data_IF_088548498200
#
_entry.id   IF_088548498200
#
_cell.length_a   1.000
_cell.length_b   1.000
_cell.length_c   1.000
_cell.angle_alpha   90.00
_cell.angle_beta   90.00
_cell.angle_gamma   90.00
#
_symmetry.space_group_name_H-M   'P 1'
#
loop_
_entity.id
_entity.type
_entity.pdbx_description
1 polymer ?
#
# COMPACT_ATOMS: atom_id res chain seq x y z
N UNK A 1 -40.70 -2.86 -2.46
CA UNK A 1 -39.67 -3.21 -3.52
C UNK A 1 -38.32 -2.24 -3.13
N UNK A 2 -38.43 -1.28 -2.26
CA UNK A 2 -37.40 0.02 -2.72
C UNK A 2 -36.73 -0.31 -1.10
N UNK A 3 -36.97 -1.35 -0.04
CA UNK A 3 -36.52 -1.98 1.10
C UNK A 3 -35.43 -2.53 1.14
N UNK A 4 -35.81 -3.51 -0.01
CA UNK A 4 -34.58 -4.42 0.02
C UNK A 4 -33.54 -4.39 -1.06
N UNK A 5 -33.77 -3.74 -2.19
CA UNK A 5 -32.59 -2.52 -2.97
C UNK A 5 -31.76 -1.44 -1.83
N UNK A 6 -32.18 -1.48 -1.17
CA UNK A 6 -31.03 -0.26 -0.02
C UNK A 6 -30.90 -1.01 0.27
N UNK A 7 -31.00 -2.09 1.46
CA UNK A 7 -30.28 -3.06 1.87
C UNK A 7 -29.10 -3.70 1.24
N UNK A 8 -29.66 -4.58 -0.21
CA UNK A 8 -28.43 -4.73 -0.99
C UNK A 8 -27.03 -3.41 -0.93
N UNK A 9 -27.61 -2.49 -1.60
CA UNK A 9 -26.47 -1.37 -1.94
C UNK A 9 -25.78 -1.14 -0.38
N UNK A 10 -26.25 -1.03 0.69
CA UNK A 10 -25.17 -1.12 1.65
C UNK A 10 -24.38 -1.97 2.24
N UNK A 11 -25.24 -3.14 2.09
CA UNK A 11 -24.48 -4.71 1.77
C UNK A 11 -22.90 -4.37 0.83
N UNK A 12 -23.32 -3.94 -0.22
CA UNK A 12 -22.30 -3.91 -1.36
C UNK A 12 -21.17 -2.92 -1.11
N UNK A 13 -21.91 -1.71 -0.71
CA UNK A 13 -20.95 -1.02 -0.29
C UNK A 13 -19.92 -1.36 1.35
N UNK A 14 -20.29 -1.96 1.88
CA UNK A 14 -19.56 -2.82 3.32
C UNK A 14 -18.97 -3.40 2.48
N UNK A 15 -19.02 -4.58 1.56
CA UNK A 15 -17.79 -5.06 0.87
C UNK A 15 -16.83 -4.57 0.20
N UNK A 16 -17.11 -3.98 -0.34
CA UNK A 16 -15.90 -2.86 -1.00
C UNK A 16 -15.19 -2.27 -0.16
N UNK A 17 -15.70 -1.81 0.48
CA UNK A 17 -14.41 -1.41 1.88
C UNK A 17 -13.87 -1.94 2.60
N UNK A 18 -14.59 -3.40 2.60
CA UNK A 18 -13.71 -4.45 3.43
C UNK A 18 -13.01 -5.21 2.20
N UNK A 19 -13.41 -5.09 1.06
CA UNK A 19 -12.42 -5.50 0.18
C UNK A 19 -11.06 -4.76 -0.20
N UNK A 20 -11.23 -3.60 0.20
CA UNK A 20 -9.73 -2.48 0.65
C UNK A 20 -8.85 -2.42 1.29
N UNK A 21 -9.98 -2.64 2.35
CA UNK A 21 -9.07 -2.50 3.58
C UNK A 21 -8.45 -4.01 4.25
N UNK A 22 -8.32 -5.18 2.82
CA UNK A 22 -8.09 -6.73 3.19
C UNK A 22 -6.60 -6.25 2.09
N UNK A 23 -6.97 -5.74 1.07
CA UNK A 23 -5.74 -5.56 -0.03
C UNK A 23 -4.68 -4.19 0.96
N UNK A 24 -5.08 -3.60 1.11
CA UNK A 24 -4.28 -2.31 2.37
C UNK A 24 -3.14 -3.79 3.13
N UNK A 25 -4.04 -4.41 3.81
CA UNK A 25 -3.32 -5.61 4.79
C UNK A 25 -2.03 -6.05 3.98
N UNK A 26 -2.75 -6.79 3.28
CA UNK A 26 -1.89 -7.33 1.76
C UNK A 26 -0.60 -6.53 1.40
N UNK A 27 -0.86 -5.48 1.08
CA UNK A 27 0.27 -4.59 0.62
C UNK A 27 1.27 -3.74 1.40
N UNK A 28 0.81 -3.81 2.97
CA UNK A 28 1.67 -3.36 3.70
C UNK A 28 2.42 -4.78 3.90
N UNK A 29 1.83 -5.79 4.42
CA UNK A 29 2.41 -7.20 4.68
C UNK A 29 3.65 -7.54 3.09
N UNK A 30 3.48 -7.01 2.17
CA UNK A 30 4.32 -7.50 1.34
C UNK A 30 5.64 -6.80 1.40
N UNK A 31 4.97 -4.66 1.50
CA UNK A 31 6.19 -4.03 1.65
C UNK A 31 7.06 -4.39 2.83
N UNK A 32 6.75 -5.07 3.98
CA UNK A 32 7.60 -5.49 5.12
C UNK A 32 8.48 -6.36 4.71
N UNK A 33 7.76 -7.54 4.20
CA UNK A 33 8.01 -8.89 3.64
C UNK A 33 9.41 -8.55 2.59
N UNK A 34 9.43 -7.08 1.51
CA UNK A 34 10.30 -6.76 0.71
C UNK A 34 11.21 -6.54 1.16
N UNK A 35 11.13 -5.26 2.11
CA UNK A 35 12.09 -4.79 2.82
C UNK A 35 13.06 -5.37 3.75
N UNK A 36 12.18 -6.83 4.24
CA UNK A 36 12.92 -7.50 4.77
C UNK A 36 13.68 -9.05 3.78
N UNK A 37 13.23 -9.04 3.24
CA UNK A 37 14.13 -9.95 1.79
C UNK A 37 15.41 -9.41 1.21
N UNK A 38 15.26 -7.58 1.00
CA UNK A 38 16.43 -7.12 0.58
C UNK A 38 17.35 -6.65 1.47
N UNK A 39 17.15 -6.77 3.28
CA UNK A 39 18.55 -6.43 3.54
C UNK A 39 18.87 -7.87 4.11
N UNK A 40 18.10 -9.40 4.41
CA UNK A 40 18.58 -10.45 4.15
C UNK A 40 19.03 -11.23 3.29
N UNK A 41 19.06 -10.52 2.15
CA UNK A 41 19.33 -11.44 0.52
C UNK A 41 18.83 -12.93 0.72
N UNK A 42 17.32 -13.20 1.36
CA UNK A 42 16.84 -14.59 1.06
C UNK A 42 16.08 -14.88 -0.18
N UNK A 43 16.46 -15.79 -0.92
CA UNK A 43 15.94 -15.82 -1.84
C UNK A 43 14.41 -16.64 -1.80
N UNK A 44 14.07 -17.94 -1.08
CA UNK A 44 12.89 -17.87 -0.60
C UNK A 44 11.84 -16.81 -0.29
N UNK A 45 12.03 -15.97 0.76
CA UNK A 45 11.47 -14.40 0.46
C UNK A 45 11.09 -13.98 -0.62
N UNK A 46 12.09 -13.78 -1.87
CA UNK A 46 12.11 -13.23 -2.64
C UNK A 46 10.61 -14.24 -3.98
N UNK A 47 10.43 -15.28 -3.59
CA UNK A 47 9.77 -16.03 -4.20
C UNK A 47 8.03 -15.32 -3.85
N UNK A 48 8.36 -15.72 -2.34
CA UNK A 48 7.22 -15.58 -1.97
C UNK A 48 6.37 -14.02 -1.55
N UNK A 49 7.42 -13.07 -1.69
CA UNK A 49 7.17 -11.71 -2.32
C UNK A 49 6.36 -11.34 -3.69
N UNK A 50 6.78 -12.62 -4.69
CA UNK A 50 6.29 -12.54 -6.23
C UNK A 50 4.95 -13.23 -6.11
N UNK A 51 4.60 -14.28 -5.15
CA UNK A 51 3.52 -14.81 -4.91
C UNK A 51 2.52 -13.65 -4.23
N UNK A 52 2.73 -13.12 -3.54
CA UNK A 52 1.98 -11.90 -2.75
C UNK A 52 1.28 -10.82 -4.00
N UNK A 53 2.15 -10.46 -4.34
CA UNK A 53 2.16 -9.69 -5.78
C UNK A 53 1.14 -9.91 -6.51
N UNK A 54 0.94 -10.98 -6.53
CA UNK A 54 -0.07 -11.45 -7.42
C UNK A 54 -1.43 -12.13 -7.31
N UNK A 55 -1.63 -11.60 -5.57
CA UNK A 55 -2.77 -12.30 -4.85
C UNK A 55 -3.46 -10.33 -4.85
N UNK A 56 -2.37 -9.32 -4.52
CA UNK A 56 -2.75 -7.76 -4.44
C UNK A 56 -3.21 -7.40 -5.96
N UNK A 57 -2.79 -7.99 -7.14
CA UNK A 57 -3.28 -7.82 -8.38
C UNK A 57 -4.62 -8.03 -8.42
N UNK A 58 -4.63 -9.46 -8.04
CA UNK A 58 -6.04 -10.39 -8.03
C UNK A 58 -6.79 -9.56 -7.08
N UNK A 59 -6.79 -9.01 -6.07
CA UNK A 59 -7.57 -8.03 -4.99
C UNK A 59 -7.88 -6.99 -5.92
N UNK A 60 -6.97 -6.13 -6.56
CA UNK A 60 -7.22 -5.45 -7.08
C UNK A 60 -8.68 -5.12 -8.43
N UNK A 61 -8.51 -6.17 -8.93
CA UNK A 61 -9.47 -6.45 -10.24
C UNK A 61 -10.69 -6.56 -9.93
N UNK A 62 -10.86 -7.27 -8.48
CA UNK A 62 -11.86 -7.67 -7.31
C UNK A 62 -12.29 -6.49 -7.42
N UNK A 63 -11.86 -5.50 -6.78
CA UNK A 63 -12.29 -4.44 -6.43
C UNK A 63 -12.92 -3.15 -7.45
N UNK A 64 -12.29 -3.80 -8.14
CA UNK A 64 -12.57 -2.78 -9.87
C UNK A 64 -13.78 -3.15 -10.47
N UNK A 65 -14.04 -4.78 -10.22
CA UNK A 65 -15.75 -5.31 -10.97
C UNK A 65 -16.74 -5.30 -9.96
N UNK A 66 -16.15 -4.89 -8.48
CA UNK A 66 -16.85 -4.42 -7.68
C UNK A 66 -17.47 -3.20 -7.69
N UNK A 67 -16.77 -2.16 -7.86
CA UNK A 67 -17.24 -0.75 -8.31
C UNK A 67 -17.50 -0.91 -9.58
N UNK A 68 -17.45 -1.25 -10.38
CA UNK A 68 -18.13 -1.39 -12.12
C UNK A 68 -19.19 -1.80 -11.59
N UNK A 69 -19.99 -3.05 -10.76
CA UNK A 69 -21.15 -3.14 -10.30
C UNK A 69 -22.13 -2.53 -9.65
N UNK A 70 -21.49 -1.72 -8.85
CA UNK A 70 -22.43 -0.43 -7.90
C UNK A 70 -22.56 0.71 -9.07
N UNK A 71 -21.31 0.96 -9.54
CA UNK A 71 -22.08 1.82 -10.69
C UNK A 71 -22.95 1.98 -11.64
N UNK A 72 -23.05 0.23 -12.09
CA UNK A 72 -24.05 -0.05 -13.11
C UNK A 72 -25.24 -0.15 -12.42
N UNK A 73 -25.69 -0.98 -11.86
CA UNK A 73 -26.47 -1.21 -11.17
C UNK A 73 -27.35 0.04 -10.09
N UNK A 74 -26.88 0.52 -9.05
CA UNK A 74 -27.13 1.24 -8.52
C UNK A 74 -26.71 2.95 -8.74
N UNK A 75 -27.42 3.72 -9.32
CA UNK A 75 -27.36 5.43 -9.28
C UNK A 75 -27.02 5.84 -7.52
N UNK A 76 -25.35 5.92 -7.78
CA UNK A 76 -24.54 6.27 -6.08
C UNK A 76 -25.23 7.35 -6.26
N UNK A 77 -25.38 8.49 -5.11
CA UNK A 77 -25.80 9.89 -4.98
C UNK A 77 -24.17 10.65 -4.33
N UNK A 78 -23.69 11.44 -4.72
CA UNK A 78 -23.01 12.66 -4.09
C UNK A 78 -22.06 12.08 -3.14
N UNK A 79 -22.16 10.88 -1.89
CA UNK A 79 -21.49 10.98 -0.80
C UNK A 79 -20.88 9.67 -1.24
N UNK A 80 -21.87 8.22 -1.45
CA UNK A 80 -21.52 7.26 -1.72
C UNK A 80 -21.16 6.85 -3.46
N UNK A 81 -21.18 7.67 -4.34
CA UNK A 81 -19.90 7.96 -5.47
C UNK A 81 -19.12 8.10 -4.91
N UNK A 82 -18.69 9.46 -4.08
CA UNK A 82 -17.63 9.56 -4.25
C UNK A 82 -16.53 8.60 -3.44
N UNK A 83 -17.40 7.97 -2.46
CA UNK A 83 -16.28 6.71 -1.71
C UNK A 83 -16.32 5.46 -3.00
N UNK A 84 -17.14 5.09 -3.45
CA UNK A 84 -16.83 4.20 -4.74
C UNK A 84 -15.80 4.66 -5.44
N UNK A 85 -15.74 5.97 -5.88
CA UNK A 85 -14.40 6.38 -6.88
C UNK A 85 -13.45 6.14 -5.80
N UNK A 86 -13.41 6.68 -4.75
CA UNK A 86 -12.17 6.93 -4.11
C UNK A 86 -11.72 5.57 -3.81
N UNK A 87 -12.44 4.32 -3.73
CA UNK A 87 -12.31 2.83 -3.73
C UNK A 87 -10.83 2.44 -4.69
N UNK A 88 -11.46 2.83 -5.86
CA UNK A 88 -10.91 2.44 -7.04
C UNK A 88 -9.38 3.68 -7.27
N UNK A 89 -9.69 4.43 -6.25
CA UNK A 89 -8.03 5.31 -6.57
C UNK A 89 -6.93 4.25 -5.24
N UNK A 90 -7.95 4.44 -4.48
CA UNK A 90 -6.76 3.46 -3.08
C UNK A 90 -6.49 2.28 -3.62
N UNK A 91 -7.09 1.25 -4.55
CA UNK A 91 -6.66 0.16 -4.74
C UNK A 91 -5.65 -0.02 -5.91
N UNK A 92 -5.73 1.27 -6.61
CA UNK A 92 -4.72 1.32 -7.65
C UNK A 92 -2.99 1.86 -6.84
N UNK A 93 -3.43 2.86 -5.85
CA UNK A 93 -2.60 2.96 -5.26
C UNK A 93 -1.52 1.58 -4.39
N UNK A 94 -2.54 1.16 -3.56
CA UNK A 94 -2.15 -0.37 -3.15
C UNK A 94 -1.23 -1.44 -3.55
N UNK A 95 -1.98 -1.20 -4.75
CA UNK A 95 -0.93 -2.14 -6.23
C UNK A 95 0.12 -2.12 -6.30
N UNK A 96 0.47 -0.68 -6.01
CA UNK A 96 1.97 0.21 -6.86
C UNK A 96 2.47 0.21 -5.32
N UNK A 97 1.91 0.63 -4.21
CA UNK A 97 2.95 -0.64 -3.16
C UNK A 97 3.40 -1.62 -3.22
N UNK A 98 2.26 -2.68 -3.23
CA UNK A 98 2.85 -3.94 -3.25
C UNK A 98 3.94 -4.12 -4.23
N UNK A 99 3.60 -3.82 -5.59
CA UNK A 99 4.86 -3.48 -6.64
C UNK A 99 5.94 -3.20 -6.32
N UNK A 100 6.30 -1.85 -5.54
CA UNK A 100 7.43 -1.41 -4.76
C UNK A 100 7.79 -2.61 -4.11
N UNK A 101 6.96 -2.94 -3.03
CA UNK A 101 7.73 -3.92 -2.10
C UNK A 101 8.23 -5.35 -2.63
N UNK A 102 7.29 -6.19 -3.33
CA UNK A 102 7.79 -6.68 -4.71
C UNK A 102 9.19 -6.39 -5.13
N UNK A 103 9.42 -5.00 -5.83
CA UNK A 103 10.44 -4.50 -6.78
C UNK A 103 11.48 -4.65 -6.06
N UNK A 104 11.15 -4.37 -4.60
CA UNK A 104 12.88 -3.79 -3.93
C UNK A 104 13.37 -5.52 -3.20
N UNK A 105 12.43 -6.54 -3.19
CA UNK A 105 12.79 -7.95 -2.70
C UNK A 105 13.80 -8.19 -3.72
N UNK A 106 13.54 -8.40 -5.26
CA UNK A 106 13.74 -8.55 -6.42
C UNK A 106 15.38 -7.95 -6.61
N UNK A 107 15.85 -6.93 -5.40
CA UNK A 107 16.87 -6.13 -6.05
C UNK A 107 18.01 -6.52 -5.01
N UNK A 108 17.61 -6.99 -3.84
CA UNK A 108 18.32 -8.23 -2.84
C UNK A 108 19.64 -8.57 -3.00
N UNK A 109 19.58 -9.25 -4.57
CA UNK A 109 21.74 -9.49 -5.36
C UNK A 109 22.15 -8.03 -5.38
N UNK A 110 21.68 -7.33 -5.45
CA UNK A 110 22.42 -5.30 -5.61
C UNK A 110 23.39 -5.53 -4.40
N UNK A 111 23.58 -6.34 -3.90
CA UNK A 111 24.75 -6.28 -2.68
C UNK A 111 24.79 -5.75 -1.57
N UNK A 112 23.74 -5.29 -0.72
CA UNK A 112 23.40 -4.51 0.42
C UNK A 112 24.22 -5.13 1.73
N UNK A 113 24.87 -6.75 1.32
CA UNK A 113 25.68 -7.00 2.32
C UNK A 113 27.10 -6.23 2.05
N UNK A 114 27.18 -5.69 1.20
CA UNK A 114 28.58 -5.48 0.81
C UNK A 114 28.57 -3.94 0.96
N UNK A 115 27.16 -3.38 1.16
CA UNK A 115 27.02 -1.72 1.61
C UNK A 115 27.70 -1.10 2.15
N UNK A 116 27.97 -0.32 2.95
CA UNK A 116 28.24 0.45 4.00
C UNK A 116 27.35 0.30 5.24
N UNK A 117 27.87 0.07 6.04
CA UNK A 117 26.53 -0.21 7.51
C UNK A 117 26.00 0.71 7.51
N UNK A 118 26.37 2.24 7.72
CA UNK A 118 26.06 3.31 7.29
C UNK A 118 24.39 3.36 6.30
N UNK A 119 24.40 3.13 5.42
CA UNK A 119 23.77 2.63 3.71
C UNK A 119 22.86 1.85 4.33
N UNK A 120 23.24 0.63 4.84
CA UNK A 120 22.29 -0.32 4.73
C UNK A 120 20.62 0.31 6.26
N UNK A 121 21.81 0.70 7.38
CA UNK A 121 20.84 1.21 8.29
C UNK A 121 19.67 2.65 7.69
N UNK A 122 20.62 3.23 6.89
CA UNK A 122 19.74 4.19 6.03
C UNK A 122 18.62 3.82 5.20
N UNK A 123 18.91 2.75 4.73
CA UNK A 123 17.90 2.29 3.96
C UNK A 123 16.47 1.34 4.61
N UNK A 124 17.08 0.56 5.37
CA UNK A 124 16.54 0.11 6.53
C UNK A 124 15.13 0.82 7.15
N UNK A 125 15.91 2.21 7.55
CA UNK A 125 15.12 3.02 8.37
C UNK A 125 14.01 3.74 7.14
N UNK A 126 14.58 4.45 5.83
CA UNK A 126 13.58 4.86 4.86
C UNK A 126 12.57 3.46 4.98
N UNK A 127 12.54 2.80 4.76
CA UNK A 127 11.80 1.36 4.34
C UNK A 127 10.80 1.10 5.94
N UNK A 128 11.41 1.21 6.92
CA UNK A 128 10.12 1.23 8.39
C UNK A 128 9.43 2.56 7.87
N UNK A 129 10.00 3.78 7.90
CA UNK A 129 9.25 5.01 7.66
C UNK A 129 8.34 4.81 6.76
N UNK A 130 8.66 4.52 5.63
CA UNK A 130 7.62 4.00 4.63
C UNK A 130 6.22 3.55 4.87
N UNK A 131 6.71 2.17 5.49
CA UNK A 131 5.60 1.04 5.68
C UNK A 131 4.98 1.60 6.92
N UNK A 132 5.68 2.07 7.54
CA UNK A 132 4.53 3.39 8.94
C UNK A 132 3.50 4.23 8.71
N UNK A 133 4.50 5.06 7.72
CA UNK A 133 3.27 5.95 7.35
C UNK A 133 2.11 5.55 5.49
N UNK A 134 2.57 4.12 5.23
CA UNK A 134 0.99 3.14 4.89
C UNK A 134 0.09 2.72 5.72
N UNK A 135 1.00 2.32 7.08
CA UNK A 135 0.12 1.69 7.74
C UNK A 135 -1.06 3.08 8.38
N UNK A 136 -0.22 3.83 8.85
CA UNK A 136 -0.94 5.12 9.47
C UNK A 136 -2.33 5.75 8.71
N UNK A 137 -1.78 5.55 7.33
CA UNK A 137 -2.91 6.00 6.42
C UNK A 137 -3.93 4.75 6.09
N UNK A 138 -3.77 3.48 6.36
CA UNK A 138 -4.50 2.48 6.37
C UNK A 138 -5.76 2.63 7.60
N UNK A 139 -5.06 2.88 8.52
CA UNK A 139 -5.65 3.48 9.94
C UNK A 139 -6.26 4.42 9.90
N UNK A 140 -6.01 5.37 9.15
CA UNK A 140 -6.77 6.77 8.77
C UNK A 140 -8.02 6.39 7.94
N UNK A 141 -7.93 5.64 7.18
CA UNK A 141 -9.02 5.47 5.85
C UNK A 141 -10.07 4.61 6.73
N UNK A 142 -9.43 3.74 7.22
CA UNK A 142 -10.64 2.79 8.24
C UNK A 142 -11.38 3.27 9.04
N UNK A 143 -11.06 4.29 10.15
CA UNK A 143 -11.51 4.71 11.18
C UNK A 143 -12.12 6.18 10.38
N UNK A 144 -12.12 6.41 9.24
CA UNK A 144 -12.57 7.76 9.06
C UNK A 144 -11.50 9.13 9.68
N UNK A 145 -10.39 9.11 10.62
CA UNK A 145 -9.80 9.93 11.08
C UNK A 145 -9.53 10.66 10.03
N UNK A 146 -9.70 12.18 9.80
CA UNK A 146 -9.42 13.34 8.92
C UNK A 146 -7.89 14.19 9.26
N UNK A 147 -7.84 13.82 11.01
CA UNK A 147 -6.75 14.51 11.63
C UNK A 147 -5.45 13.80 11.15
N UNK A 148 -5.39 12.56 11.50
CA UNK A 148 -4.55 11.45 11.20
C UNK A 148 -4.01 11.60 9.66
N UNK A 149 -5.26 11.80 9.04
CA UNK A 149 -4.67 11.63 7.32
C UNK A 149 -4.23 13.16 7.06
N UNK A 150 -4.00 14.06 7.87
CA UNK A 150 -3.77 15.32 7.70
C UNK A 150 -2.43 15.48 8.36
N UNK A 151 -1.96 15.05 9.53
CA UNK A 151 -0.64 14.70 10.13
C UNK A 151 0.21 13.81 9.27
N UNK A 152 -0.36 12.95 8.33
CA UNK A 152 0.66 11.83 7.36
C UNK A 152 0.80 12.54 6.45
N UNK A 153 0.09 13.53 6.22
CA UNK A 153 0.81 14.51 4.45
C UNK A 153 1.82 15.23 5.05
N UNK A 154 1.36 15.84 6.63
CA UNK A 154 2.86 16.85 6.74
C UNK A 154 4.06 15.97 7.11
N UNK A 155 3.44 14.65 7.94
CA UNK A 155 5.37 13.98 7.91
C UNK A 155 5.79 12.97 7.22
N UNK A 156 5.28 13.48 5.63
CA UNK A 156 5.96 13.02 4.84
C UNK A 156 6.97 13.95 4.43
N UNK A 157 7.50 14.79 4.71
CA UNK A 157 8.76 15.65 4.70
C UNK A 157 9.82 15.01 5.53
N UNK A 158 9.67 14.17 6.45
CA UNK A 158 10.66 13.44 7.58
C UNK A 158 11.23 12.26 6.83
N UNK A 159 10.43 11.68 6.32
CA UNK A 159 10.59 10.67 5.05
C UNK A 159 11.78 11.05 3.83
N UNK A 160 11.02 12.04 3.26
CA UNK A 160 12.13 13.03 2.33
C UNK A 160 13.58 13.17 2.70
N UNK A 161 13.67 13.25 3.98
CA UNK A 161 14.85 14.07 4.70
C UNK A 161 15.58 12.46 4.77
N UNK A 162 15.16 11.93 5.18
CA UNK A 162 15.60 10.66 5.43
C UNK A 162 16.31 10.21 3.64
N UNK A 163 15.52 10.11 2.86
CA UNK A 163 15.68 9.78 1.68
C UNK A 163 17.09 10.30 1.19
N UNK A 164 16.77 12.02 1.49
CA UNK A 164 18.18 12.83 0.98
C UNK A 164 19.39 12.73 1.47
N UNK A 165 19.33 12.23 3.04
CA UNK A 165 20.54 11.87 3.68
C UNK A 165 21.07 10.40 2.80
N UNK A 166 20.47 9.54 2.58
CA UNK A 166 20.80 8.60 1.80
C UNK A 166 21.70 8.59 0.67
N UNK A 167 21.03 9.54 -0.19
CA UNK A 167 21.26 9.77 -1.51
C UNK A 167 22.98 10.93 -1.30
N UNK A 168 22.64 11.85 -0.15
CA UNK A 168 24.14 11.91 0.09
C UNK A 168 25.11 11.13 0.15
N UNK A 169 24.91 9.90 1.13
CA UNK A 169 25.87 9.15 1.43
C UNK A 169 26.57 8.23 0.34
N UNK A 170 25.48 8.03 -0.70
CA UNK A 170 25.62 7.26 -2.04
C UNK A 170 26.41 7.77 -2.58
N UNK A 171 26.68 9.50 -2.79
CA UNK A 171 27.79 10.09 -3.62
C UNK A 171 28.75 10.10 -3.00
N UNK A 172 29.18 9.97 -1.84
CA UNK A 172 30.39 9.78 -1.25
C UNK A 172 31.39 8.77 -1.07
N UNK A 173 30.74 7.55 -1.67
CA UNK A 173 31.11 6.23 -1.54
C UNK A 173 31.33 6.04 -2.76
N UNK A 174 32.02 7.00 -3.63
CA UNK A 174 31.46 6.73 -5.38
C UNK A 174 32.72 7.42 -5.77
#
# INVERSE_FOLDING_TARGET
MTKHTLSNFEEALTELKSSVSKMGGLAEKLCQDGLSAFISSNVDMIKNCNEQDKIIDEAERSINQQTFRLLALQAPMAIDLRMIITSLQIASCLERCGDYGRNLARRSDLGLSEASPSLSSGMKRLGEAAILSLHNSLNAHATGNVELAKQICLGDTEIDKIYLSIFSLSLIHI
#
